data_IF_671513479628
#
_entry.id   IF_671513479628
#
_cell.length_a   1.000
_cell.length_b   1.000
_cell.length_c   1.000
_cell.angle_alpha   90.00
_cell.angle_beta   90.00
_cell.angle_gamma   90.00
#
_symmetry.space_group_name_H-M   'P 1'
#
loop_
_entity.id
_entity.type
_entity.pdbx_description
1 polymer ?
#
# COMPACT_ATOMS: atom_id res chain seq x y z
N UNK A 1 -14.47 -5.79 29.86
CA UNK A 1 -14.80 -5.07 29.27
C UNK A 1 -15.27 -5.54 27.61
N UNK A 2 -16.41 -6.08 27.30
CA UNK A 2 -16.92 -6.02 25.58
C UNK A 2 -15.20 -5.51 24.74
N UNK A 3 -14.88 -6.35 24.06
CA UNK A 3 -13.96 -5.91 23.12
C UNK A 3 -14.45 -5.43 22.16
N UNK A 4 -14.47 -3.77 22.14
CA UNK A 4 -14.97 -3.27 20.98
C UNK A 4 -13.64 -3.41 19.22
N UNK A 5 -14.08 -4.24 18.77
CA UNK A 5 -12.38 -4.65 18.10
C UNK A 5 -13.68 -4.42 16.30
N UNK A 6 -13.30 -3.54 15.56
CA UNK A 6 -13.69 -3.18 14.44
C UNK A 6 -12.84 -4.82 13.39
N UNK A 7 -14.27 -5.09 13.11
CA UNK A 7 -14.75 -6.59 12.06
C UNK A 7 -14.90 -6.37 10.77
N UNK A 8 -15.08 -7.13 10.07
CA UNK A 8 -15.75 -7.01 8.58
C UNK A 8 -14.57 -5.62 7.97
N UNK A 9 -13.56 -5.38 7.80
CA UNK A 9 -13.44 -4.70 6.78
C UNK A 9 -12.60 -5.06 5.99
N UNK A 10 -12.35 -4.74 4.86
CA UNK A 10 -11.14 -5.26 3.54
C UNK A 10 -9.93 -4.52 4.10
N UNK A 11 -8.92 -5.36 2.90
CA UNK A 11 -7.55 -4.70 3.38
C UNK A 11 -7.97 -2.85 2.75
N UNK A 12 -8.79 -2.67 1.83
CA UNK A 12 -9.33 -1.57 0.70
C UNK A 12 -9.90 -0.09 2.19
N UNK A 13 -10.76 -1.07 2.44
CA UNK A 13 -11.13 0.00 4.07
C UNK A 13 -10.50 0.27 5.03
N UNK A 14 -9.75 -0.87 5.45
CA UNK A 14 -8.65 -0.89 6.52
C UNK A 14 -7.35 0.72 5.61
N UNK A 15 -7.12 1.07 4.43
CA UNK A 15 -6.26 1.67 4.22
C UNK A 15 -6.98 3.05 4.10
N UNK A 16 -8.64 2.91 3.17
CA UNK A 16 -9.13 4.65 3.01
C UNK A 16 -9.35 4.54 4.95
N UNK A 17 -9.53 3.98 5.64
CA UNK A 17 -9.68 4.53 7.39
C UNK A 17 -8.63 4.74 7.59
N UNK A 18 -7.13 4.26 7.69
CA UNK A 18 -5.72 4.79 7.86
C UNK A 18 -5.64 6.27 7.54
N UNK A 19 -5.60 6.42 6.20
CA UNK A 19 -5.73 7.67 5.12
C UNK A 19 -6.77 9.10 5.76
N UNK A 20 -8.01 8.21 5.64
CA UNK A 20 -9.11 9.47 5.17
C UNK A 20 -9.73 9.39 7.22
N UNK A 21 -10.17 8.98 7.15
CA UNK A 21 -11.37 8.63 8.31
C UNK A 21 -10.93 8.66 9.62
N UNK A 22 -9.59 8.27 9.91
CA UNK A 22 -8.92 8.30 11.20
C UNK A 22 -9.13 10.19 12.03
N UNK A 23 -8.41 10.88 11.47
CA UNK A 23 -8.76 12.03 11.71
C UNK A 23 -10.04 12.47 11.64
N UNK A 24 -11.21 11.93 11.14
CA UNK A 24 -12.65 12.30 11.14
C UNK A 24 -12.98 11.60 12.58
N UNK A 25 -12.92 10.42 12.44
CA UNK A 25 -13.91 9.23 13.67
C UNK A 25 -13.20 10.36 14.86
N UNK A 26 -12.10 10.16 14.77
CA UNK A 26 -11.56 10.22 16.14
C UNK A 26 -11.41 11.73 16.84
N UNK A 27 -11.91 13.08 15.84
CA UNK A 27 -11.70 13.93 16.23
C UNK A 27 -12.25 14.52 17.88
N UNK A 28 -13.22 14.10 18.33
CA UNK A 28 -14.18 14.20 19.44
C UNK A 28 -14.30 13.34 20.32
N UNK A 29 -12.93 12.11 20.02
CA UNK A 29 -13.35 11.19 20.62
C UNK A 29 -11.61 10.80 21.93
N UNK A 30 -11.06 11.54 20.89
CA UNK A 30 -9.35 11.22 21.30
C UNK A 30 -9.29 12.94 21.88
N UNK A 31 -8.38 12.80 22.98
CA UNK A 31 -7.50 14.38 23.48
C UNK A 31 -6.76 14.65 22.46
N UNK A 32 -6.38 15.74 22.51
CA UNK A 32 -6.04 16.57 21.47
C UNK A 32 -4.28 16.07 20.99
N UNK A 33 -3.43 15.50 21.92
CA UNK A 33 -1.78 15.26 21.44
C UNK A 33 -1.89 13.99 20.97
N UNK A 34 -3.19 13.36 20.89
CA UNK A 34 -3.59 11.29 21.00
C UNK A 34 -4.00 11.99 19.40
N UNK A 35 -4.98 12.40 19.07
CA UNK A 35 -5.83 12.95 18.21
C UNK A 35 -4.72 13.56 16.96
N UNK A 36 -3.39 14.16 17.44
CA UNK A 36 -3.14 15.17 16.57
C UNK A 36 -1.88 14.25 15.65
N UNK A 37 -1.24 13.58 16.65
CA UNK A 37 -0.33 12.55 16.35
C UNK A 37 -0.99 11.39 15.54
N UNK A 38 -2.13 11.13 15.54
CA UNK A 38 -2.99 10.02 14.64
C UNK A 38 -3.16 10.93 13.10
N UNK A 39 -3.29 11.96 13.49
CA UNK A 39 -3.40 12.76 12.02
C UNK A 39 -2.32 12.60 11.52
N UNK A 40 -0.92 12.73 12.20
CA UNK A 40 0.33 12.97 10.96
C UNK A 40 0.15 11.71 10.41
N UNK A 41 -0.14 10.65 11.14
CA UNK A 41 -0.07 9.48 10.57
C UNK A 41 -0.65 9.31 9.39
N UNK A 42 -1.79 9.47 9.29
CA UNK A 42 -2.93 9.81 8.26
C UNK A 42 -2.19 10.41 7.19
N UNK A 43 -1.81 11.58 7.43
CA UNK A 43 -1.29 12.46 6.75
C UNK A 43 0.05 11.94 5.71
N UNK A 44 0.63 11.27 6.79
CA UNK A 44 1.77 10.40 5.82
C UNK A 44 1.37 9.37 5.03
N UNK A 45 0.14 8.80 5.65
CA UNK A 45 -0.11 7.84 4.38
C UNK A 45 -1.02 8.27 2.85
N UNK A 46 -1.67 9.59 3.30
CA UNK A 46 -2.44 10.26 2.19
C UNK A 46 -1.35 10.71 0.91
N UNK A 47 -0.08 10.71 1.54
CA UNK A 47 1.06 11.69 0.26
C UNK A 47 2.00 10.05 0.07
N UNK A 48 1.58 9.16 0.51
CA UNK A 48 2.54 7.67 0.03
C UNK A 48 1.46 7.12 -0.98
N UNK A 49 0.43 6.90 -0.21
CA UNK A 49 -0.87 6.29 -1.10
C UNK A 49 -1.26 7.15 -2.20
N UNK A 50 -0.81 8.26 -2.64
CA UNK A 50 -1.32 9.31 -3.17
C UNK A 50 -1.56 8.90 -4.96
N UNK A 51 -2.23 9.20 -5.83
CA UNK A 51 -2.72 8.81 -7.28
C UNK A 51 -1.63 9.16 -7.61
N UNK A 52 -0.99 10.19 -7.49
CA UNK A 52 0.06 11.33 -8.18
C UNK A 52 1.09 11.43 -6.89
N UNK A 53 2.37 10.97 -7.59
CA UNK A 53 3.51 11.36 -6.20
C UNK A 53 4.20 12.40 -6.43
N UNK A 54 3.74 13.36 -5.24
CA UNK A 54 4.35 14.43 -5.77
C UNK A 54 6.09 14.65 -4.90
N UNK A 55 7.26 14.15 -5.48
CA UNK A 55 8.58 13.99 -4.98
C UNK A 55 9.32 15.09 -3.94
N UNK A 56 8.78 16.29 -4.20
CA UNK A 56 9.28 17.14 -3.07
C UNK A 56 8.46 16.69 -2.04
N UNK A 57 7.26 16.81 -1.92
CA UNK A 57 6.50 16.16 -0.42
C UNK A 57 7.00 14.77 0.13
N UNK A 58 7.31 13.88 -0.92
CA UNK A 58 8.24 13.14 -0.52
C UNK A 58 9.69 12.96 0.50
N UNK A 59 9.93 13.90 -0.75
CA UNK A 59 10.95 14.41 0.29
C UNK A 59 10.95 15.09 1.45
N UNK A 60 9.82 15.55 1.63
CA UNK A 60 9.89 16.78 3.33
C UNK A 60 9.41 15.49 3.84
N UNK A 61 8.65 14.55 3.58
CA UNK A 61 7.87 13.55 3.94
C UNK A 61 9.34 12.50 4.42
N UNK A 62 10.37 12.25 3.91
CA UNK A 62 11.46 11.95 4.43
C UNK A 62 12.25 12.16 5.60
N UNK A 63 12.48 13.62 5.41
CA UNK A 63 12.65 14.24 6.68
C UNK A 63 12.12 14.35 7.60
N UNK A 64 10.51 14.22 7.82
CA UNK A 64 9.78 14.12 8.58
C UNK A 64 9.47 12.85 9.42
N UNK A 65 9.43 11.97 8.90
CA UNK A 65 8.55 10.35 9.43
C UNK A 65 9.08 10.02 10.58
N UNK A 66 10.65 10.09 10.96
CA UNK A 66 10.95 9.80 12.10
C UNK A 66 10.46 10.50 13.19
N UNK A 67 10.53 11.99 13.04
CA UNK A 67 9.77 12.52 13.77
C UNK A 67 8.24 12.76 14.26
N UNK A 68 7.48 12.22 13.52
CA UNK A 68 6.33 11.66 13.46
C UNK A 68 5.77 10.25 13.88
N UNK A 69 6.74 9.75 13.84
CA UNK A 69 6.70 8.11 14.57
C UNK A 69 6.65 8.54 16.28
N UNK A 70 8.39 8.74 16.30
CA UNK A 70 8.47 9.13 17.28
C UNK A 70 7.39 10.16 18.51
N UNK A 71 6.72 11.03 17.74
CA UNK A 71 5.54 11.85 18.53
C UNK A 71 4.46 10.92 18.51
N UNK A 72 4.48 10.16 17.86
CA UNK A 72 2.76 8.64 17.60
C UNK A 72 3.16 8.06 18.98
N UNK A 73 4.60 7.52 18.94
CA UNK A 73 4.90 6.70 20.37
C UNK A 73 4.84 7.69 21.31
N UNK A 74 4.77 8.24 21.48
CA UNK A 74 5.31 9.03 22.88
C UNK A 74 3.77 9.15 23.31
N UNK A 75 2.71 9.10 22.71
CA UNK A 75 1.13 9.38 23.02
C UNK A 75 0.35 8.12 22.98
N UNK A 76 0.81 7.01 22.64
CA UNK A 76 0.43 5.82 22.60
C UNK A 76 0.94 4.63 23.51
N UNK A 77 -0.06 3.55 23.87
CA UNK A 77 0.80 2.52 24.61
C UNK A 77 2.02 1.86 24.39
N UNK A 78 3.03 1.52 24.71
CA UNK A 78 4.02 0.77 24.30
C UNK A 78 3.51 -1.07 23.69
N UNK A 79 2.72 -1.44 23.92
CA UNK A 79 1.81 -2.90 23.20
C UNK A 79 0.77 -2.19 22.36
N UNK A 80 1.34 -1.49 21.87
CA UNK A 80 0.17 -0.80 20.69
C UNK A 80 1.39 -1.32 19.19
N UNK A 81 3.04 -0.88 19.34
CA UNK A 81 3.77 -0.73 18.35
C UNK A 81 4.33 -2.28 18.70
N UNK A 82 4.49 -2.67 17.25
CA UNK A 82 5.47 -3.84 16.80
C UNK A 82 5.99 -3.53 15.29
N UNK A 83 7.11 -4.29 14.91
CA UNK A 83 8.30 -4.40 13.92
C UNK A 83 7.14 -3.42 12.94
N UNK A 84 5.89 -3.17 12.21
CA UNK A 84 5.25 -2.99 11.47
C UNK A 84 4.94 -1.45 11.24
N UNK A 85 4.54 -1.19 12.71
CA UNK A 85 4.56 0.47 12.54
C UNK A 85 6.12 1.34 12.26
N UNK A 86 7.13 0.96 12.84
CA UNK A 86 8.14 1.17 12.57
C UNK A 86 8.87 1.05 10.91
N UNK A 87 8.18 0.21 10.20
CA UNK A 87 8.28 0.02 8.56
C UNK A 87 8.09 1.00 7.78
N UNK A 88 7.37 2.18 8.69
CA UNK A 88 6.88 3.63 7.65
C UNK A 88 7.79 4.44 7.64
N UNK A 89 9.41 4.41 7.96
CA UNK A 89 10.17 5.19 7.83
C UNK A 89 10.84 4.79 6.45
N UNK A 90 10.60 3.98 5.93
CA UNK A 90 11.38 2.96 4.47
C UNK A 90 10.32 3.34 3.22
N UNK A 91 9.16 3.68 3.69
CA UNK A 91 7.76 3.66 2.48
C UNK A 91 8.11 5.29 1.44
N UNK A 92 8.92 6.04 2.28
CA UNK A 92 9.25 7.43 1.33
C UNK A 92 9.87 6.82 0.77
N UNK A 93 11.03 6.36 0.53
CA UNK A 93 12.02 5.75 -0.01
C UNK A 93 11.58 4.92 -1.21
N UNK A 94 10.40 3.94 -0.45
CA UNK A 94 10.17 2.82 -1.42
C UNK A 94 9.26 3.52 -2.65
N UNK A 95 8.43 4.52 -2.50
CA UNK A 95 7.37 5.19 -3.24
C UNK A 95 8.36 6.22 -4.54
N UNK A 96 9.59 6.68 -3.24
CA UNK A 96 10.63 7.49 -4.10
C UNK A 96 11.22 6.45 -5.62
N UNK A 97 11.55 5.08 -5.33
CA UNK A 97 12.06 3.86 -5.93
C UNK A 97 10.83 3.43 -7.08
N UNK A 98 9.85 3.30 -6.53
CA UNK A 98 8.61 2.40 -7.34
C UNK A 98 7.70 3.32 -8.18
N UNK A 99 7.85 4.51 -7.81
CA UNK A 99 6.48 5.71 -7.69
C UNK A 99 5.43 5.68 -7.26
N UNK A 100 3.75 5.77 -8.24
CA UNK A 100 3.00 6.02 -7.54
C UNK A 100 2.42 4.54 -6.49
N UNK A 101 2.06 4.49 -5.62
CA UNK A 101 1.74 3.21 -5.15
C UNK A 101 0.76 2.21 -5.90
N UNK A 102 -0.17 2.95 -6.88
CA UNK A 102 -1.37 2.25 -7.45
C UNK A 102 -0.61 1.59 -8.65
N UNK A 103 1.22 0.93 -8.95
CA UNK A 103 1.95 0.35 -9.72
C UNK A 103 2.56 -0.80 -9.04
N UNK A 104 2.62 -0.33 -7.71
CA UNK A 104 3.46 -1.43 -7.00
C UNK A 104 2.54 -2.27 -6.47
N UNK A 105 0.97 -2.35 -6.64
CA UNK A 105 0.04 -3.35 -5.44
C UNK A 105 -0.16 -4.35 -6.48
N UNK A 106 -0.07 -5.08 -6.12
CA UNK A 106 -0.43 -6.53 -6.44
C UNK A 106 -1.86 -7.08 -6.84
N UNK A 107 -3.04 -6.33 -6.50
CA UNK A 107 -3.99 -6.35 -6.63
C UNK A 107 -4.81 -6.29 -8.25
N UNK A 108 -4.08 -5.08 -9.27
CA UNK A 108 -4.36 -5.14 -10.53
C UNK A 108 -4.28 -6.63 -11.18
N UNK A 109 -3.16 -7.11 -10.77
CA UNK A 109 -2.41 -8.28 -11.37
C UNK A 109 -3.15 -9.75 -11.03
N UNK A 110 -3.38 -9.54 -9.38
CA UNK A 110 -4.03 -10.82 -8.57
C UNK A 110 -5.75 -10.69 -8.93
N UNK A 111 -6.52 -9.36 -9.45
CA UNK A 111 -7.80 -9.28 -9.69
C UNK A 111 -7.76 -10.05 -11.26
N UNK A 112 -7.00 -9.51 -12.21
CA UNK A 112 -6.51 -10.19 -13.58
C UNK A 112 -6.64 -11.67 -13.71
N UNK A 113 -6.14 -12.57 -12.80
CA UNK A 113 -5.33 -13.52 -12.46
C UNK A 113 -6.74 -14.36 -12.26
N UNK A 114 -7.62 -13.55 -11.31
CA UNK A 114 -9.32 -14.40 -10.79
C UNK A 114 -9.82 -14.59 -11.67
N UNK A 115 -9.93 -13.44 -12.73
CA UNK A 115 -10.76 -12.93 -13.68
C UNK A 115 -10.77 -13.89 -15.25
N UNK A 116 -9.22 -14.45 -15.29
CA UNK A 116 -8.66 -15.47 -16.00
C UNK A 116 -9.14 -16.78 -15.71
N UNK A 117 -9.27 -16.84 -14.15
CA UNK A 117 -9.85 -18.22 -13.58
C UNK A 117 -11.09 -18.23 -13.96
N UNK A 118 -12.01 -17.37 -13.82
CA UNK A 118 -13.23 -17.35 -13.52
C UNK A 118 -13.79 -17.30 -15.09
N UNK A 119 -12.89 -17.29 -16.02
CA UNK A 119 -13.37 -17.41 -17.89
C UNK A 119 -13.28 -18.98 -18.07
N UNK A 120 -12.31 -19.54 -17.06
CA UNK A 120 -11.57 -20.79 -17.69
C UNK A 120 -12.97 -21.93 -17.08
N UNK A 121 -13.31 -21.50 -15.45
CA UNK A 121 -13.71 -22.34 -14.68
C UNK A 121 -15.45 -22.10 -14.45
N UNK A 122 -15.94 -21.30 -15.29
CA UNK A 122 -17.35 -21.25 -15.02
C UNK A 122 -18.13 -20.77 -13.45
N UNK A 123 -17.50 -20.76 -12.72
CA UNK A 123 -17.86 -20.90 -11.18
C UNK A 123 -16.81 -20.43 -10.22
N UNK A 124 -17.41 -20.02 -9.23
CA UNK A 124 -16.37 -19.50 -8.18
C UNK A 124 -15.98 -20.79 -7.31
N UNK A 125 -14.60 -21.73 -7.86
CA UNK A 125 -14.12 -22.72 -6.34
C UNK A 125 -13.98 -22.12 -5.10
N UNK A 126 -14.74 -22.74 -4.33
CA UNK A 126 -14.64 -22.86 -3.05
C UNK A 126 -12.96 -23.25 -2.69
N UNK A 127 -12.42 -23.35 -3.09
CA UNK A 127 -10.65 -23.59 -3.39
C UNK A 127 -9.79 -22.38 -3.80
N UNK A 128 -10.81 -21.19 -4.07
CA UNK A 128 -10.13 -19.86 -5.15
C UNK A 128 -8.89 -19.11 -4.47
N UNK A 129 -8.70 -19.31 -3.09
CA UNK A 129 -8.12 -18.56 -2.44
C UNK A 129 -6.41 -19.49 -2.33
N UNK A 130 -6.91 -20.82 -2.19
CA UNK A 130 -5.61 -21.84 -2.32
C UNK A 130 -5.25 -22.00 -3.61
N UNK A 131 -5.81 -21.59 -4.88
CA UNK A 131 -5.51 -21.87 -6.17
C UNK A 131 -4.53 -20.99 -6.52
N UNK A 132 -5.44 -19.20 -5.51
CA UNK A 132 -4.52 -18.16 -6.11
C UNK A 132 -2.67 -18.52 -5.17
N UNK A 133 -2.92 -19.19 -4.81
CA UNK A 133 -1.61 -18.81 -3.15
C UNK A 133 -0.52 -19.62 -3.75
N UNK A 134 -0.85 -20.78 -4.53
CA UNK A 134 -0.16 -21.97 -5.21
C UNK A 134 -0.25 -21.49 -7.02
N UNK A 135 -0.70 -20.86 -7.44
CA UNK A 135 -0.34 -20.24 -8.85
C UNK A 135 -0.36 -19.25 -9.35
N UNK A 136 -0.54 -18.41 -8.61
CA UNK A 136 -0.78 -16.85 -8.95
C UNK A 136 1.18 -16.25 -9.36
N UNK A 137 2.07 -16.91 -8.67
CA UNK A 137 3.78 -17.17 -8.80
C UNK A 137 4.01 -17.30 -10.37
N UNK A 138 3.53 -19.30 -10.96
CA UNK A 138 4.35 -19.18 -12.05
C UNK A 138 3.01 -18.34 -13.09
N UNK A 139 1.47 -17.74 -13.19
CA UNK A 139 1.04 -17.63 -14.00
C UNK A 139 1.37 -16.05 -14.18
N UNK A 140 1.74 -14.82 -12.72
CA UNK A 140 2.47 -13.88 -13.20
C UNK A 140 4.24 -14.07 -13.73
N UNK A 141 5.02 -14.89 -13.46
CA UNK A 141 6.05 -14.65 -14.11
C UNK A 141 6.05 -14.68 -15.59
N UNK A 142 4.81 -16.21 -16.27
CA UNK A 142 4.51 -15.89 -17.38
C UNK A 142 4.13 -14.91 -18.76
N UNK A 143 3.22 -13.92 -17.68
CA UNK A 143 2.78 -12.98 -17.66
C UNK A 143 3.64 -11.78 -18.09
N UNK A 144 4.90 -11.67 -17.48
CA UNK A 144 5.91 -10.49 -17.21
C UNK A 144 6.76 -10.66 -18.85
N UNK A 145 7.38 -12.29 -18.60
CA UNK A 145 7.71 -12.75 -19.61
C UNK A 145 7.46 -12.46 -21.40
N UNK A 146 5.64 -12.85 -21.42
CA UNK A 146 4.52 -12.88 -22.29
C UNK A 146 4.69 -11.64 -22.62
N UNK A 147 4.16 -10.33 -22.03
CA UNK A 147 3.79 -9.18 -22.53
C UNK A 147 4.83 -8.16 -22.43
N UNK A 148 6.32 -8.30 -21.68
CA UNK A 148 7.22 -7.29 -21.27
C UNK A 148 8.49 -7.56 -22.40
N UNK A 149 8.18 -8.87 -22.53
CA UNK A 149 9.81 -9.63 -23.35
C UNK A 149 10.98 -9.29 -22.43
N UNK A 150 11.14 -9.08 -21.93
CA UNK A 150 12.18 -9.13 -20.52
C UNK A 150 12.42 -10.89 -20.42
N UNK A 151 13.97 -10.70 -20.50
CA UNK A 151 14.80 -11.60 -19.64
C UNK A 151 14.96 -11.51 -18.20
N UNK A 152 15.72 -12.25 -17.80
CA UNK A 152 15.78 -12.58 -16.27
C UNK A 152 16.39 -11.39 -16.42
N UNK A 153 17.68 -11.48 -16.90
CA UNK A 153 18.94 -10.39 -16.08
C UNK A 153 18.32 -8.50 -16.66
N UNK A 154 17.46 -8.52 -17.15
CA UNK A 154 16.95 -7.36 -17.69
C UNK A 154 16.29 -6.47 -16.19
N UNK A 155 14.96 -7.54 -15.99
CA UNK A 155 14.52 -6.84 -14.54
C UNK A 155 15.25 -6.61 -13.32
N UNK A 156 16.29 -7.10 -13.60
CA UNK A 156 16.99 -6.23 -12.38
C UNK A 156 17.62 -5.11 -12.77
N UNK A 157 18.04 -5.09 -14.03
CA UNK A 157 18.44 -3.66 -14.50
C UNK A 157 17.59 -2.19 -14.51
N UNK A 158 16.18 -2.53 -14.68
CA UNK A 158 14.87 -1.41 -14.68
C UNK A 158 15.65 -0.56 -14.23
N UNK A 159 15.49 0.75 -14.81
CA UNK A 159 15.82 2.38 -14.35
C UNK A 159 14.75 2.53 -13.30
N UNK A 160 15.09 3.05 -12.31
CA UNK A 160 14.11 4.02 -11.32
C UNK A 160 13.12 4.99 -11.82
N UNK A 161 11.67 5.13 -11.34
CA UNK A 161 11.09 5.74 -11.63
C UNK A 161 11.10 6.98 -11.98
N UNK A 162 11.10 7.87 -13.09
CA UNK A 162 11.29 8.99 -13.41
C UNK A 162 10.08 9.38 -13.51
N UNK A 163 9.98 10.99 -12.69
CA UNK A 163 9.14 11.53 -12.27
C UNK A 163 8.89 12.58 -13.56
N UNK A 164 9.50 12.49 -14.39
CA UNK A 164 10.14 13.81 -15.63
C UNK A 164 9.10 12.88 -16.94
N UNK A 165 9.37 11.23 -17.27
CA UNK A 165 8.67 10.80 -18.22
C UNK A 165 7.09 11.06 -17.87
N UNK A 166 6.74 11.38 -19.20
CA UNK A 166 5.11 11.24 -19.52
C UNK A 166 4.61 9.98 -19.24
N UNK A 167 3.77 9.31 -18.51
CA UNK A 167 2.90 8.30 -18.14
C UNK A 167 2.85 8.14 -19.58
N UNK A 168 2.84 7.50 -20.84
CA UNK A 168 2.58 6.85 -21.84
C UNK A 168 1.83 5.98 -21.55
N UNK A 169 0.67 6.25 -21.27
CA UNK A 169 -0.51 5.39 -21.03
C UNK A 169 -0.54 3.74 -21.36
N UNK A 170 -0.10 2.95 -20.24
CA UNK A 170 -0.08 1.74 -20.49
C UNK A 170 -1.32 1.41 -20.64
N UNK A 171 -1.66 0.10 -22.05
CA UNK A 171 -3.29 0.04 -22.03
C UNK A 171 -3.76 -0.82 -21.51
N UNK A 172 -4.85 -0.46 -20.63
CA UNK A 172 -5.83 -1.12 -19.97
C UNK A 172 -6.52 -2.49 -20.86
#
# INVERSE_FOLDING_TARGET
>A
MKELRLQGMTSHDCHVFMQKLIPIAFREILPEPMWSALTEVSLLFQILYSMTLDVNKVQELKASVATILCNFEKKFPPAFFNVMEHLIVHLSDEARVGGPVQYMWMYPFERSFLNELYEHHHSIDPNTEELVATSFNDWFKRRVKFELNYTDDELLTLHYWDPTTEVTTLPY
#
